data_IF_886919201225
#
_entry.id   IF_886919201225
#
_cell.length_a   1.000
_cell.length_b   1.000
_cell.length_c   1.000
_cell.angle_alpha   90.00
_cell.angle_beta   90.00
_cell.angle_gamma   90.00
#
_symmetry.space_group_name_H-M   'P 1'
#
loop_
_entity.id
_entity.type
_entity.pdbx_description
1 polymer ?
#
# COMPACT_ATOMS: atom_id res chain seq x y z
N UNK A 1 46.09 -31.17 1.66
CA UNK A 1 45.48 -31.18 2.64
C UNK A 1 45.02 -29.76 2.58
N UNK A 2 46.48 -28.76 3.29
CA UNK A 2 46.75 -26.95 3.37
C UNK A 2 45.64 -26.22 2.11
N UNK A 3 45.55 -26.77 0.86
CA UNK A 3 44.92 -26.35 0.08
C UNK A 3 43.05 -26.50 0.29
N UNK A 4 42.63 -27.43 0.19
CA UNK A 4 41.47 -27.90 0.88
C UNK A 4 41.04 -27.16 1.88
N UNK A 5 41.77 -26.78 2.86
CA UNK A 5 41.21 -26.53 3.99
C UNK A 5 41.50 -24.49 4.02
N UNK A 6 42.34 -24.26 3.29
CA UNK A 6 42.20 -22.84 2.76
C UNK A 6 41.17 -22.73 1.42
N UNK A 7 40.42 -23.60 1.03
CA UNK A 7 39.35 -23.63 -0.38
C UNK A 7 38.19 -23.19 0.85
N UNK A 8 37.97 -24.36 1.43
CA UNK A 8 36.40 -23.92 2.64
C UNK A 8 36.69 -23.27 3.89
N UNK A 9 38.09 -21.99 4.00
CA UNK A 9 37.93 -21.08 4.64
C UNK A 9 37.16 -19.54 3.84
N UNK A 10 37.75 -19.90 2.37
CA UNK A 10 37.41 -18.95 1.36
C UNK A 10 35.76 -19.31 1.25
N UNK A 11 35.44 -20.29 1.00
CA UNK A 11 33.95 -20.34 1.07
C UNK A 11 33.12 -19.99 1.88
N UNK A 12 33.88 -20.62 2.85
CA UNK A 12 33.02 -20.09 4.16
C UNK A 12 32.86 -18.46 4.65
N UNK A 13 33.91 -17.97 4.68
CA UNK A 13 34.03 -16.44 4.42
C UNK A 13 33.42 -16.24 3.30
N UNK A 14 33.13 -16.17 2.17
CA UNK A 14 32.02 -15.79 1.02
C UNK A 14 30.61 -15.65 1.51
N UNK A 15 30.37 -17.28 2.19
CA UNK A 15 28.69 -16.95 2.49
C UNK A 15 28.49 -16.23 3.91
N UNK A 16 29.12 -15.96 4.73
CA UNK A 16 29.35 -15.57 5.92
C UNK A 16 29.45 -13.95 5.06
N UNK A 17 29.58 -13.17 4.68
CA UNK A 17 29.91 -11.99 4.08
C UNK A 17 28.40 -11.76 3.44
N UNK A 18 28.08 -12.44 2.06
CA UNK A 18 27.01 -12.50 1.44
C UNK A 18 25.76 -12.50 2.41
N UNK A 19 26.02 -13.37 4.03
CA UNK A 19 24.56 -13.28 4.27
C UNK A 19 24.72 -12.44 5.48
N UNK A 20 25.59 -11.77 5.72
CA UNK A 20 25.56 -10.34 6.10
C UNK A 20 25.55 -8.94 5.95
N UNK A 21 25.49 -9.18 4.50
CA UNK A 21 25.40 -7.63 3.48
C UNK A 21 26.31 -7.02 4.00
N UNK A 22 27.69 -8.10 3.78
CA UNK A 22 28.78 -7.07 4.07
C UNK A 22 29.14 -6.03 2.85
N UNK A 23 29.30 -4.66 3.37
CA UNK A 23 29.91 -3.37 2.44
C UNK A 23 31.59 -3.79 1.51
N UNK A 24 31.11 -3.49 0.08
CA UNK A 24 31.71 -3.12 -1.02
C UNK A 24 33.75 -3.94 -0.38
N UNK A 25 34.01 -2.74 0.54
CA UNK A 25 35.66 -2.51 0.60
C UNK A 25 35.55 -3.74 2.17
N UNK A 26 34.84 -4.40 2.54
CA UNK A 26 34.88 -5.41 3.46
C UNK A 26 35.38 -7.09 2.71
N UNK A 27 34.70 -6.84 1.59
CA UNK A 27 34.40 -8.06 0.34
C UNK A 27 35.92 -7.98 0.39
N UNK A 28 36.46 -6.87 -0.65
CA UNK A 28 38.22 -6.34 -1.36
C UNK A 28 38.91 -6.76 0.22
N UNK A 29 39.06 -6.26 1.17
CA UNK A 29 39.67 -7.02 2.41
C UNK A 29 39.64 -8.79 2.30
N UNK A 30 38.67 -8.72 2.60
CA UNK A 30 38.44 -9.96 2.80
C UNK A 30 39.54 -10.89 1.78
N UNK A 31 39.03 -10.83 0.39
CA UNK A 31 40.02 -11.51 -0.85
C UNK A 31 41.35 -11.13 -0.89
N UNK A 32 41.43 -9.73 -0.06
CA UNK A 32 43.01 -9.32 -0.66
C UNK A 32 43.84 -10.52 1.15
N UNK A 33 42.81 -10.23 2.53
CA UNK A 33 43.65 -11.29 2.86
C UNK A 33 43.73 -12.91 3.09
N UNK A 34 42.34 -13.45 1.86
CA UNK A 34 43.01 -14.84 1.55
C UNK A 34 43.62 -15.26 0.32
N UNK A 35 44.41 -14.10 -0.32
CA UNK A 35 45.45 -14.01 -1.50
C UNK A 35 47.01 -13.92 -0.57
N UNK A 36 47.07 -13.35 0.40
CA UNK A 36 48.02 -13.27 0.93
C UNK A 36 48.46 -14.13 2.12
N UNK A 37 47.03 -14.62 2.99
CA UNK A 37 47.62 -16.38 3.41
C UNK A 37 47.77 -17.38 2.18
N UNK A 38 47.30 -17.34 1.09
CA UNK A 38 47.59 -18.27 -0.12
C UNK A 38 49.07 -18.32 -0.12
N UNK A 39 49.27 -17.44 -0.17
CA UNK A 39 50.65 -16.97 -0.82
C UNK A 39 52.42 -17.22 0.37
N UNK A 40 51.67 -16.76 1.63
CA UNK A 40 52.24 -17.40 3.44
C UNK A 40 52.30 -18.55 3.44
N UNK A 41 51.36 -19.60 3.05
CA UNK A 41 51.23 -20.79 2.80
C UNK A 41 51.72 -21.29 1.43
N UNK A 42 52.28 -20.56 1.06
CA UNK A 42 53.10 -21.02 -0.24
C UNK A 42 51.72 -22.19 -1.44
N UNK A 43 50.80 -21.93 -0.94
CA UNK A 43 49.73 -22.40 -1.74
C UNK A 43 49.44 -21.87 -3.23
N UNK A 44 50.16 -20.82 -3.68
CA UNK A 44 50.31 -20.20 -5.08
C UNK A 44 51.44 -19.94 -5.44
N UNK A 45 52.13 -19.63 -6.64
CA UNK A 45 53.19 -19.14 -7.44
C UNK A 45 53.35 -17.51 -6.94
N UNK A 46 54.09 -16.95 -6.35
CA UNK A 46 53.98 -15.42 -6.41
C UNK A 46 53.76 -14.74 -7.83
N UNK A 47 53.65 -14.97 -9.23
CA UNK A 47 53.29 -14.44 -10.12
C UNK A 47 51.70 -14.20 -10.26
N UNK A 48 51.23 -15.27 -9.78
CA UNK A 48 49.67 -15.74 -9.62
C UNK A 48 49.37 -15.05 -9.15
N UNK A 49 50.01 -14.65 -7.46
CA UNK A 49 49.56 -13.71 -6.19
C UNK A 49 49.14 -12.60 -7.41
N UNK A 50 50.53 -12.03 -7.68
CA UNK A 50 50.71 -10.61 -8.20
C UNK A 50 49.91 -10.37 -9.12
N UNK A 51 49.39 -11.22 -10.11
CA UNK A 51 48.59 -11.03 -11.08
C UNK A 51 46.88 -10.93 -10.33
N UNK A 52 46.28 -11.77 -9.83
CA UNK A 52 45.24 -11.82 -9.30
C UNK A 52 44.84 -10.69 -7.86
N UNK A 53 46.20 -9.84 -7.31
CA UNK A 53 46.22 -8.74 -6.59
C UNK A 53 45.84 -7.87 -7.57
N UNK A 54 46.65 -7.34 -8.18
CA UNK A 54 46.92 -6.49 -9.49
C UNK A 54 44.95 -6.24 -10.43
N UNK A 55 44.36 -7.46 -10.08
CA UNK A 55 42.98 -7.44 -10.69
C UNK A 55 42.13 -7.38 -9.82
N UNK A 56 42.39 -7.42 -8.39
CA UNK A 56 41.37 -7.28 -7.15
C UNK A 56 41.19 -5.55 -6.59
N UNK A 57 43.17 -5.11 -7.21
CA UNK A 57 42.59 -3.45 -7.25
C UNK A 57 41.66 -2.97 -8.04
N UNK A 58 41.82 -3.46 -9.73
CA UNK A 58 41.20 -2.78 -10.48
C UNK A 58 39.84 -3.17 -10.13
N UNK A 59 39.48 -4.05 -9.59
CA UNK A 59 37.77 -4.20 -9.31
C UNK A 59 37.79 -3.48 -8.12
N UNK A 60 38.43 -3.62 -6.85
CA UNK A 60 37.97 -2.62 -5.81
C UNK A 60 37.61 -1.50 -6.13
N UNK A 61 38.27 -0.95 -7.11
CA UNK A 61 38.56 1.02 -7.49
C UNK A 61 37.36 1.01 -8.24
N UNK A 62 36.87 -0.12 -9.17
CA UNK A 62 35.86 0.15 -10.03
C UNK A 62 34.30 -0.48 -9.10
N UNK A 63 34.61 -1.36 -8.22
CA UNK A 63 33.31 -1.35 -7.79
C UNK A 63 33.05 -0.72 -6.19
N UNK A 64 33.77 -0.16 -5.79
CA UNK A 64 33.49 0.31 -4.38
C UNK A 64 33.79 1.91 -4.46
N UNK A 65 34.37 2.70 -5.36
CA UNK A 65 33.69 3.74 -5.38
C UNK A 65 32.98 4.36 -7.06
N UNK A 66 31.96 4.63 -5.55
CA UNK A 66 30.30 5.09 -6.32
C UNK A 66 30.18 5.82 -7.98
N UNK A 67 31.09 7.05 -8.05
CA UNK A 67 30.87 8.00 -9.30
C UNK A 67 31.37 6.57 -10.29
N UNK A 68 32.58 5.73 -10.18
CA UNK A 68 33.20 4.99 -11.38
C UNK A 68 32.17 3.55 -11.28
N UNK A 69 31.38 3.34 -10.49
CA UNK A 69 30.90 2.12 -10.23
C UNK A 69 29.36 2.43 -11.16
N UNK A 70 28.90 3.75 -10.89
CA UNK A 70 28.08 4.65 -11.64
C UNK A 70 28.33 4.30 -13.39
N UNK A 71 28.85 4.76 -13.54
CA UNK A 71 29.69 5.13 -14.99
C UNK A 71 29.76 3.80 -15.80
N UNK A 72 30.30 3.21 -15.26
CA UNK A 72 31.49 1.37 -15.85
C UNK A 72 29.67 0.46 -15.53
N UNK A 73 29.15 0.35 -15.08
CA UNK A 73 28.28 -1.13 -14.76
C UNK A 73 26.77 -0.22 -14.05
N UNK A 74 26.28 0.15 -13.15
CA UNK A 74 24.92 0.30 -12.49
C UNK A 74 24.54 0.78 -13.78
N UNK A 75 24.88 2.03 -14.33
CA UNK A 75 23.65 2.90 -15.14
C UNK A 75 23.63 2.26 -16.96
N UNK A 76 25.05 1.37 -17.32
CA UNK A 76 24.28 0.10 -18.07
C UNK A 76 23.38 -1.19 -18.02
N UNK A 77 23.07 -1.44 -16.32
CA UNK A 77 22.65 -2.21 -15.79
C UNK A 77 21.39 -1.86 -15.48
N UNK A 78 21.02 -0.62 -15.22
CA UNK A 78 19.84 -0.06 -15.03
C UNK A 78 19.03 0.25 -16.71
N UNK A 79 19.99 0.64 -17.45
CA UNK A 79 19.23 1.00 -18.49
C UNK A 79 18.52 -0.25 -19.29
N UNK A 80 19.25 -1.22 -19.16
CA UNK A 80 19.04 -2.63 -20.01
C UNK A 80 17.48 -2.87 -18.84
N UNK A 81 17.21 -2.78 -17.79
CA UNK A 81 16.49 -3.28 -16.71
C UNK A 81 15.18 -2.21 -17.38
N UNK A 82 15.06 -1.02 -17.52
CA UNK A 82 13.92 -0.03 -18.09
C UNK A 82 13.76 -0.84 -19.43
N UNK A 83 14.53 -1.31 -20.20
CA UNK A 83 13.99 -1.67 -21.28
C UNK A 83 12.99 -3.26 -20.99
N UNK A 84 12.92 -3.84 -19.86
CA UNK A 84 12.11 -5.09 -19.49
C UNK A 84 11.24 -4.81 -18.90
N UNK A 85 11.29 -3.74 -17.94
CA UNK A 85 10.03 -3.26 -17.23
C UNK A 85 8.77 -2.73 -18.11
N UNK A 86 7.41 -3.61 -17.96
CA UNK A 86 6.31 -2.98 -18.54
C UNK A 86 6.66 -1.35 -18.46
N UNK A 87 5.67 -0.36 -19.79
CA UNK A 87 5.59 0.89 -19.50
C UNK A 87 4.58 0.96 -18.96
N UNK A 88 4.61 2.16 -17.91
CA UNK A 88 3.46 2.41 -16.46
C UNK A 88 2.20 3.65 -17.23
N UNK A 89 1.33 2.96 -17.70
CA UNK A 89 0.04 3.82 -17.95
C UNK A 89 0.05 5.39 -17.62
N UNK A 90 -0.12 6.21 -18.12
CA UNK A 90 -0.29 7.96 -17.37
C UNK A 90 -1.01 7.65 -15.97
N UNK A 91 -2.38 6.87 -16.37
CA UNK A 91 -3.54 6.61 -15.34
C UNK A 91 -2.46 6.23 -14.21
N UNK A 92 -2.12 4.75 -13.80
CA UNK A 92 -1.21 4.27 -13.35
C UNK A 92 -0.28 5.02 -12.29
N UNK A 93 0.35 5.99 -13.65
CA UNK A 93 1.71 7.09 -13.10
C UNK A 93 1.04 8.19 -11.87
N UNK A 94 0.00 8.55 -12.63
CA UNK A 94 -1.00 9.82 -11.61
C UNK A 94 -1.52 8.84 -10.30
N UNK A 95 -1.90 7.85 -10.07
CA UNK A 95 -1.86 7.17 -9.21
C UNK A 95 -0.98 6.86 -8.22
N UNK A 96 -0.01 6.88 -8.65
CA UNK A 96 1.25 6.33 -7.89
C UNK A 96 1.90 7.71 -7.18
N UNK A 97 1.84 9.00 -8.21
CA UNK A 97 2.38 9.88 -7.94
C UNK A 97 1.34 11.14 -7.02
N UNK A 98 0.15 10.65 -6.98
CA UNK A 98 -0.64 11.23 -6.26
C UNK A 98 -0.73 10.77 -5.40
N UNK A 99 -0.02 9.71 -4.76
CA UNK A 99 0.11 9.11 -3.29
C UNK A 99 1.10 9.81 -2.45
N UNK A 100 0.85 9.83 -1.15
CA UNK A 100 2.24 9.91 -0.21
C UNK A 100 3.07 8.85 -0.20
N UNK A 101 4.47 8.94 -0.24
CA UNK A 101 5.72 8.28 -0.28
C UNK A 101 5.94 7.98 1.13
N UNK A 102 5.78 7.06 1.36
CA UNK A 102 5.51 6.23 2.60
C UNK A 102 6.92 5.26 2.87
N UNK A 103 7.27 4.61 3.94
CA UNK A 103 8.72 4.14 3.92
C UNK A 103 9.15 3.09 3.09
N UNK A 104 8.19 2.66 2.35
CA UNK A 104 8.26 1.69 1.55
C UNK A 104 9.26 1.74 0.22
N UNK A 105 8.92 3.54 -0.27
CA UNK A 105 9.78 4.00 -1.04
C UNK A 105 11.04 3.97 -0.51
N UNK A 106 11.98 4.15 0.79
CA UNK A 106 12.94 3.52 0.90
C UNK A 106 13.57 1.87 1.12
N UNK A 107 12.91 0.97 1.12
CA UNK A 107 12.90 0.05 0.33
C UNK A 107 13.05 -0.10 -0.64
N UNK A 108 12.48 0.73 -1.48
CA UNK A 108 12.54 0.46 -3.06
C UNK A 108 13.78 1.21 -3.74
N UNK A 109 14.64 2.34 -2.83
CA UNK A 109 15.80 3.04 -2.89
C UNK A 109 17.11 2.09 -2.87
N UNK A 110 16.47 1.03 -2.51
CA UNK A 110 17.83 -0.04 -1.91
C UNK A 110 18.83 0.37 -0.22
N UNK A 111 18.43 1.45 0.29
CA UNK A 111 18.95 2.26 1.60
C UNK A 111 17.46 2.34 2.71
N UNK A 112 16.80 1.33 2.91
CA UNK A 112 15.98 1.43 4.07
C UNK A 112 16.38 1.62 4.81
N UNK A 113 16.16 3.02 5.98
CA UNK A 113 15.78 3.55 7.27
C UNK A 113 15.05 2.50 7.86
N UNK A 114 15.35 1.21 8.53
CA UNK A 114 14.19 0.73 9.28
C UNK A 114 14.33 1.00 10.74
N UNK A 115 14.85 1.98 11.23
CA UNK A 115 14.72 2.85 12.54
C UNK A 115 13.52 3.37 12.24
N UNK A 116 13.48 4.04 11.47
CA UNK A 116 12.20 5.21 11.06
C UNK A 116 10.97 4.19 10.87
N UNK A 117 11.27 3.17 10.57
CA UNK A 117 9.52 2.17 10.02
C UNK A 117 9.58 1.33 11.53
N UNK A 118 10.56 0.95 12.66
CA UNK A 118 10.78 0.61 13.88
C UNK A 118 9.70 1.77 14.99
N UNK A 119 10.39 2.98 14.63
CA UNK A 119 9.71 4.08 15.70
C UNK A 119 8.29 4.37 14.82
N UNK A 120 7.91 4.01 14.25
CA UNK A 120 6.40 4.30 13.59
C UNK A 120 5.36 3.68 15.18
N UNK A 121 4.49 4.63 15.77
CA UNK A 121 3.69 4.39 17.15
C UNK A 121 2.78 3.36 16.56
N UNK A 122 2.80 2.10 17.28
CA UNK A 122 2.08 1.04 17.19
C UNK A 122 0.43 2.15 17.28
N UNK A 123 -0.19 1.56 15.99
CA UNK A 123 -1.65 1.95 16.27
C UNK A 123 -2.64 1.59 17.74
N UNK A 124 -3.47 2.61 18.31
CA UNK A 124 -4.70 1.87 19.74
C UNK A 124 -5.54 2.32 19.19
N UNK A 125 -6.40 1.94 19.40
CA UNK A 125 -8.04 2.39 19.94
C UNK A 125 -8.33 3.09 20.94
N UNK A 126 -8.97 4.25 21.12
CA UNK A 126 -9.88 4.66 22.30
C UNK A 126 -10.43 3.90 22.65
N UNK A 127 -10.96 4.51 24.21
CA UNK A 127 -12.08 3.57 24.71
C UNK A 127 -13.03 3.14 24.24
N UNK A 128 -13.39 4.66 23.82
CA UNK A 128 -14.90 4.78 22.75
C UNK A 128 -15.08 3.85 21.80
N UNK A 129 -13.73 3.63 20.97
CA UNK A 129 -13.67 3.15 19.60
C UNK A 129 -13.56 1.13 19.96
N UNK A 130 -12.39 1.16 20.93
CA UNK A 130 -12.48 -0.45 21.50
C UNK A 130 -14.35 -0.77 22.04
N UNK A 131 -15.14 0.11 23.23
CA UNK A 131 -16.02 -0.31 23.28
C UNK A 131 -17.11 -0.90 22.19
N UNK A 132 -17.03 0.26 21.15
CA UNK A 132 -17.74 0.17 19.85
C UNK A 132 -17.49 -1.43 19.46
N UNK A 133 -16.27 -1.80 19.34
CA UNK A 133 -15.90 -3.21 18.82
C UNK A 133 -16.07 -4.17 20.01
N UNK A 134 -16.14 -3.79 21.11
CA UNK A 134 -16.34 -5.60 21.44
C UNK A 134 -17.48 -5.56 22.08
N UNK A 135 -18.94 -4.43 22.02
CA UNK A 135 -20.41 -4.75 22.04
C UNK A 135 -20.81 -4.11 20.69
N UNK A 136 -20.89 -3.60 19.86
CA UNK A 136 -21.54 -2.66 18.63
C UNK A 136 -21.09 -4.22 17.71
N UNK A 137 -20.12 -4.33 17.43
CA UNK A 137 -19.84 -5.21 16.50
C UNK A 137 -19.97 -6.59 17.07
N UNK A 138 -19.70 -6.64 18.50
CA UNK A 138 -20.29 -8.43 18.25
C UNK A 138 -21.50 -8.48 18.36
N UNK A 139 -22.69 -7.71 18.63
CA UNK A 139 -23.97 -7.89 18.54
C UNK A 139 -24.47 -7.88 17.08
N UNK A 140 -24.00 -7.06 15.93
CA UNK A 140 -24.10 -6.64 14.71
C UNK A 140 -23.41 -8.50 14.17
N UNK A 141 -22.22 -9.09 14.40
CA UNK A 141 -21.68 -10.57 14.29
C UNK A 141 -22.63 -11.05 14.42
N UNK A 142 -23.10 -11.53 15.15
CA UNK A 142 -24.27 -12.38 16.03
C UNK A 142 -25.70 -12.47 15.19
N UNK A 143 -26.19 -10.95 14.96
CA UNK A 143 -27.32 -11.03 13.99
C UNK A 143 -27.30 -11.72 12.43
N UNK A 144 -26.20 -12.20 12.04
CA UNK A 144 -25.95 -12.57 10.50
C UNK A 144 -25.13 -13.95 10.39
N UNK A 145 -25.33 -14.29 9.37
CA UNK A 145 -24.13 -15.75 8.79
C UNK A 145 -24.41 -15.06 7.67
N UNK A 146 -23.02 -15.66 7.19
CA UNK A 146 -22.64 -15.34 5.45
C UNK A 146 -23.57 -16.19 4.81
N UNK A 147 -23.86 -17.81 5.09
CA UNK A 147 -24.71 -18.38 4.30
C UNK A 147 -25.74 -17.75 3.89
N UNK A 148 -26.70 -17.48 5.21
CA UNK A 148 -28.14 -16.79 4.88
C UNK A 148 -28.50 -15.26 4.25
N UNK A 149 -27.50 -14.67 4.18
CA UNK A 149 -27.53 -13.38 3.88
C UNK A 149 -26.96 -13.33 2.43
N UNK A 150 -25.82 -14.46 1.47
CA UNK A 150 -25.86 -14.38 0.06
C UNK A 150 -26.36 -15.13 0.03
N UNK A 151 -26.77 -16.26 0.37
CA UNK A 151 -27.73 -17.62 -0.52
C UNK A 151 -28.89 -17.54 -0.23
N UNK A 152 -29.79 -17.02 1.00
CA UNK A 152 -30.66 -17.16 1.21
C UNK A 152 -31.70 -15.98 0.76
N UNK A 153 -31.73 -14.70 1.40
CA UNK A 153 -32.01 -13.45 1.43
C UNK A 153 -31.39 -12.62 0.06
N UNK A 154 -30.18 -13.24 -0.53
CA UNK A 154 -29.61 -12.00 -1.55
C UNK A 154 -29.33 -10.72 -0.93
N UNK A 155 -29.56 -10.46 0.63
CA UNK A 155 -29.39 -8.87 0.98
C UNK A 155 -28.88 -9.13 2.78
N UNK A 156 -29.24 -8.05 3.03
CA UNK A 156 -29.05 -8.21 4.64
C UNK A 156 -30.50 -7.81 5.21
N UNK A 157 -30.96 -8.67 6.43
CA UNK A 157 -31.71 -8.54 6.62
C UNK A 157 -32.30 -7.60 7.39
N UNK A 158 -33.67 -6.92 7.43
CA UNK A 158 -34.30 -5.51 7.82
C UNK A 158 -33.60 -5.04 9.16
N UNK A 159 -33.90 -6.27 10.41
CA UNK A 159 -33.17 -5.84 11.34
C UNK A 159 -31.69 -5.69 11.79
N UNK A 160 -30.95 -6.13 10.84
CA UNK A 160 -29.41 -5.98 10.80
C UNK A 160 -29.46 -4.71 9.96
N UNK A 161 -30.09 -4.27 8.84
CA UNK A 161 -30.02 -3.17 8.47
C UNK A 161 -30.24 -2.00 9.57
N UNK A 162 -31.47 -1.88 10.28
CA UNK A 162 -31.93 -1.02 11.21
C UNK A 162 -30.71 -1.09 12.27
N UNK A 163 -30.25 -2.04 12.52
CA UNK A 163 -29.32 -1.81 13.78
C UNK A 163 -27.95 -1.40 12.80
N UNK A 164 -27.44 -1.23 12.09
CA UNK A 164 -26.25 -0.44 11.08
C UNK A 164 -26.80 0.59 11.03
N UNK A 165 -27.92 1.35 11.07
CA UNK A 165 -28.30 2.60 10.79
C UNK A 165 -28.39 3.16 11.98
N UNK A 166 -28.67 2.58 12.94
CA UNK A 166 -28.79 2.16 14.55
C UNK A 166 -27.80 3.09 15.16
N UNK A 167 -26.60 2.33 15.01
CA UNK A 167 -25.44 1.94 15.90
C UNK A 167 -24.24 2.92 14.70
N UNK A 168 -24.85 3.77 13.82
CA UNK A 168 -23.79 4.52 13.14
C UNK A 168 -22.46 3.84 12.15
N UNK A 169 -23.25 2.68 11.84
CA UNK A 169 -21.98 1.78 11.42
C UNK A 169 -21.83 2.10 9.88
N UNK A 170 -22.58 3.55 9.30
CA UNK A 170 -22.69 3.89 7.99
C UNK A 170 -21.58 5.35 8.23
N UNK A 171 -21.76 5.65 9.37
CA UNK A 171 -21.17 7.10 9.63
C UNK A 171 -19.74 7.02 10.26
N UNK A 172 -19.44 6.12 10.66
CA UNK A 172 -17.78 6.35 11.68
C UNK A 172 -16.79 7.14 11.23
N UNK A 173 -16.24 7.10 10.13
CA UNK A 173 -15.66 8.15 9.57
C UNK A 173 -15.87 10.00 9.95
N UNK A 174 -17.02 10.11 9.79
CA UNK A 174 -17.83 11.64 9.88
C UNK A 174 -17.48 11.87 10.79
N UNK A 175 -17.24 13.09 11.30
CA UNK A 175 -17.23 13.69 12.32
C UNK A 175 -18.67 13.63 12.83
N UNK A 176 -18.31 14.59 14.14
CA UNK A 176 -19.03 14.27 15.65
C UNK A 176 -20.11 15.64 15.16
N UNK A 177 -19.81 16.45 14.59
CA UNK A 177 -20.83 18.14 14.36
C UNK A 177 -21.90 17.45 13.75
N UNK A 178 -21.00 16.43 12.51
CA UNK A 178 -22.07 16.24 11.16
C UNK A 178 -23.19 14.59 12.02
N UNK A 179 -23.01 14.51 12.98
CA UNK A 179 -23.73 13.38 13.15
C UNK A 179 -23.46 11.74 13.44
N UNK A 180 -22.08 11.84 12.85
CA UNK A 180 -20.91 10.20 12.79
C UNK A 180 -20.27 10.10 13.83
N UNK A 181 -19.45 9.28 13.98
CA UNK A 181 -18.72 9.09 15.26
C UNK A 181 -17.16 9.61 15.30
N UNK A 182 -17.04 10.00 14.08
CA UNK A 182 -15.36 10.70 14.18
C UNK A 182 -14.91 9.41 14.34
N UNK A 183 -14.58 8.42 14.23
CA UNK A 183 -13.58 7.03 14.22
C UNK A 183 -12.05 7.00 14.09
N UNK A 184 -11.30 6.93 14.02
CA UNK A 184 -10.09 6.84 13.23
C UNK A 184 -10.01 5.89 12.34
N UNK A 185 -9.26 6.17 11.24
CA UNK A 185 -8.87 4.93 10.67
C UNK A 185 -8.40 3.55 10.61
N UNK A 186 -7.75 3.51 11.81
CA UNK A 186 -7.35 2.37 12.72
C UNK A 186 -8.55 1.48 13.09
N UNK A 187 -9.66 2.35 14.16
CA UNK A 187 -10.80 1.89 14.33
C UNK A 187 -11.44 1.31 13.16
N UNK A 188 -11.48 2.37 12.19
CA UNK A 188 -12.16 1.69 10.91
C UNK A 188 -11.90 0.07 10.35
N UNK A 189 -10.28 -0.48 10.25
CA UNK A 189 -10.04 -1.33 9.74
C UNK A 189 -10.69 -1.85 10.96
N UNK A 190 -10.09 -1.90 12.19
CA UNK A 190 -10.91 -3.09 12.91
C UNK A 190 -11.87 -3.49 13.53
N UNK A 191 -13.06 -2.97 12.88
CA UNK A 191 -14.41 -3.14 12.58
C UNK A 191 -14.36 -3.92 11.66
N UNK A 192 -13.90 -3.50 10.03
CA UNK A 192 -13.78 -4.11 9.34
C UNK A 192 -13.51 -5.03 9.21
N UNK A 193 -12.05 -5.71 9.60
CA UNK A 193 -11.55 -7.10 10.58
C UNK A 193 -12.72 -7.62 10.36
N UNK A 194 -13.11 -7.48 11.83
CA UNK A 194 -14.39 -8.09 12.55
C UNK A 194 -15.43 -8.71 12.00
N UNK A 195 -16.42 -7.70 11.18
CA UNK A 195 -17.03 -8.12 10.60
C UNK A 195 -16.83 -8.88 9.44
N UNK A 196 -15.67 -8.91 8.95
CA UNK A 196 -15.45 -9.68 7.45
C UNK A 196 -15.00 -11.24 8.21
N UNK A 197 -14.88 -11.63 9.32
CA UNK A 197 -14.71 -12.85 10.44
C UNK A 197 -16.38 -13.06 10.19
N UNK A 198 -17.15 -12.58 9.96
CA UNK A 198 -18.82 -13.20 9.94
C UNK A 198 -19.40 -13.28 8.49
N UNK A 199 -19.11 -12.27 7.64
CA UNK A 199 -19.93 -12.12 6.43
C UNK A 199 -19.43 -10.99 5.75
N UNK A 200 -19.16 -11.50 4.03
CA UNK A 200 -18.86 -10.71 3.25
C UNK A 200 -19.66 -9.62 2.13
N UNK A 201 -20.77 -9.90 2.41
CA UNK A 201 -21.69 -8.46 2.14
C UNK A 201 -22.49 -7.50 3.62
N UNK A 202 -22.36 -8.22 4.74
CA UNK A 202 -22.22 -7.24 5.81
C UNK A 202 -20.79 -6.11 5.86
N UNK A 203 -19.51 -6.76 5.74
CA UNK A 203 -18.40 -5.95 5.51
C UNK A 203 -18.25 -5.07 4.34
N UNK A 204 -18.65 -5.47 3.15
CA UNK A 204 -18.95 -4.41 2.38
C UNK A 204 -19.97 -3.01 2.25
N UNK A 205 -21.26 -3.66 2.98
CA UNK A 205 -21.68 -2.75 2.99
C UNK A 205 -21.49 -1.78 4.22
N UNK A 206 -20.70 -2.01 5.27
CA UNK A 206 -20.41 -1.21 6.35
C UNK A 206 -19.02 -0.16 5.79
N UNK A 207 -17.87 -1.00 5.25
CA UNK A 207 -17.12 -0.63 4.22
C UNK A 207 -16.96 0.49 3.60
N UNK A 208 -17.98 0.21 2.33
CA UNK A 208 -17.86 1.32 1.48
C UNK A 208 -18.39 2.76 1.46
N UNK A 209 -19.66 3.21 2.32
CA UNK A 209 -19.86 4.10 3.21
C UNK A 209 -18.69 5.24 3.66
N UNK A 210 -17.39 4.17 4.47
CA UNK A 210 -16.46 4.81 5.47
C UNK A 210 -15.32 4.74 4.93
N UNK A 211 -15.19 4.80 3.64
CA UNK A 211 -13.76 4.55 2.66
C UNK A 211 -14.27 5.39 1.63
N UNK A 212 -14.06 4.42 0.29
CA UNK A 212 -14.24 5.56 -0.64
C UNK A 212 -15.79 5.60 -1.03
N UNK A 213 -16.68 6.02 -0.14
CA UNK A 213 -17.50 6.83 -0.33
C UNK A 213 -17.66 8.04 0.01
N UNK A 214 -19.18 8.54 -0.68
CA UNK A 214 -19.36 10.11 -0.72
C UNK A 214 -19.01 10.73 0.47
N UNK A 215 -19.52 10.30 1.16
CA UNK A 215 -18.93 10.88 2.82
C UNK A 215 -17.38 11.26 2.83
N UNK A 216 -16.43 10.53 2.45
CA UNK A 216 -15.06 10.99 2.72
C UNK A 216 -14.76 12.20 1.26
N UNK A 217 -15.38 11.82 0.21
CA UNK A 217 -15.33 13.23 -0.67
C UNK A 217 -15.68 14.18 -0.62
N UNK A 218 -17.06 13.98 0.33
CA UNK A 218 -17.56 15.66 0.56
C UNK A 218 -17.24 15.90 1.80
N UNK A 219 -16.13 15.15 2.57
CA UNK A 219 -15.30 15.91 3.86
C UNK A 219 -14.28 16.49 3.11
N UNK A 220 -13.18 16.34 2.00
CA UNK A 220 -12.60 16.59 1.32
C UNK A 220 -12.77 17.89 0.46
N UNK A 221 -13.51 17.40 0.10
CA UNK A 221 -14.00 18.81 -1.29
C UNK A 221 -15.38 19.27 -2.00
N UNK A 222 -16.49 18.79 -0.83
CA UNK A 222 -17.90 19.12 -0.73
C UNK A 222 -17.83 20.83 -0.04
N UNK A 223 -18.56 21.30 -0.80
CA UNK A 223 -18.76 23.25 -0.36
C UNK A 223 -19.89 22.74 1.36
N UNK A 224 -19.90 23.62 2.47
CA UNK A 224 -19.74 24.15 3.21
C UNK A 224 -21.42 23.25 3.23
N UNK A 225 -22.30 24.13 2.39
CA UNK A 225 -23.51 23.86 1.79
C UNK A 225 -23.88 22.14 1.72
N UNK A 226 -22.92 21.62 0.99
CA UNK A 226 -22.98 20.18 0.42
C UNK A 226 -22.69 19.18 2.13
N UNK A 227 -21.95 19.78 3.06
CA UNK A 227 -21.55 19.18 4.10
C UNK A 227 -22.41 19.22 4.63
N UNK A 228 -23.47 20.58 5.16
CA UNK A 228 -24.15 20.47 6.00
C UNK A 228 -25.24 19.66 5.60
N UNK A 229 -25.96 19.67 4.84
CA UNK A 229 -26.69 18.61 4.40
C UNK A 229 -26.49 17.29 3.98
N UNK A 230 -25.53 16.76 3.49
CA UNK A 230 -25.50 15.30 3.17
C UNK A 230 -24.77 14.93 3.90
N UNK A 231 -23.70 15.06 4.87
CA UNK A 231 -22.93 14.25 6.28
C UNK A 231 -23.66 13.75 7.12
N UNK A 232 -24.69 14.55 7.31
CA UNK A 232 -25.67 14.15 8.93
C UNK A 232 -26.63 13.03 7.98
N UNK A 233 -26.98 13.25 6.87
CA UNK A 233 -27.57 12.48 6.42
C UNK A 233 -27.15 10.78 6.07
N UNK A 234 -25.92 10.68 5.64
CA UNK A 234 -25.25 9.61 5.26
C UNK A 234 -25.37 9.05 6.86
N UNK A 235 -24.40 9.74 8.12
CA UNK A 235 -24.03 9.65 9.03
C UNK A 235 -25.07 8.58 9.50
N UNK A 236 -26.49 9.03 9.60
CA UNK A 236 -27.69 8.58 9.99
C UNK A 236 -28.74 6.70 8.92
N UNK A 237 -27.55 6.58 7.70
CA UNK A 237 -28.49 5.82 7.25
C UNK A 237 -29.52 6.54 5.98
N UNK A 238 -29.92 7.62 6.52
CA UNK A 238 -30.94 8.17 5.61
C UNK A 238 -30.99 7.96 4.22
N UNK A 239 -29.90 8.13 3.53
CA UNK A 239 -28.88 8.21 2.45
C UNK A 239 -28.21 7.09 2.22
N UNK A 240 -27.93 5.99 1.18
CA UNK A 240 -27.00 5.03 1.36
C UNK A 240 -25.88 5.21 0.48
N UNK A 241 -25.07 5.92 0.18
CA UNK A 241 -23.82 6.27 -0.51
C UNK A 241 -23.37 5.14 -1.45
N UNK A 242 -23.15 5.53 -2.73
CA UNK A 242 -22.49 4.61 -3.55
C UNK A 242 -21.31 5.20 -4.74
N UNK A 243 -20.57 4.82 -4.68
CA UNK A 243 -19.47 5.02 -5.85
C UNK A 243 -19.33 3.97 -7.07
N UNK A 244 -19.11 5.46 -7.68
CA UNK A 244 -20.12 5.03 -9.14
C UNK A 244 -18.79 5.25 -10.23
N UNK A 245 -17.48 4.31 -10.00
CA UNK A 245 -16.47 4.51 -11.25
C UNK A 245 -16.53 3.76 -12.36
N UNK A 246 -16.66 2.61 -12.16
CA UNK A 246 -16.52 1.49 -13.28
C UNK A 246 -17.41 1.36 -14.04
N UNK A 247 -16.95 1.15 -15.55
CA UNK A 247 -17.85 1.26 -16.53
C UNK A 247 -17.70 -0.01 -17.51
N UNK A 248 -18.17 -0.90 -18.02
CA UNK A 248 -18.49 -1.91 -18.97
C UNK A 248 -17.22 -2.39 -19.80
N UNK A 249 -16.61 -0.90 -20.26
CA UNK A 249 -15.25 -0.31 -21.07
C UNK A 249 -14.14 -0.38 -20.06
N UNK A 250 -14.32 -0.02 -18.71
CA UNK A 250 -13.31 0.75 -17.89
C UNK A 250 -13.24 0.20 -15.99
N UNK A 251 -12.44 -0.62 -16.02
CA UNK A 251 -12.11 -0.92 -14.56
C UNK A 251 -10.45 -0.40 -14.04
N UNK A 252 -9.68 -1.21 -14.38
CA UNK A 252 -8.14 -0.85 -13.73
C UNK A 252 -7.63 0.87 -14.37
N UNK A 253 -8.12 0.88 -15.39
CA UNK A 253 -7.98 1.82 -16.33
C UNK A 253 -8.91 2.54 -16.09
N UNK A 254 -9.29 3.83 -15.16
CA UNK A 254 -10.15 4.52 -14.45
C UNK A 254 -10.43 5.44 -15.70
N UNK A 255 -9.50 6.35 -16.33
CA UNK A 255 -9.34 7.19 -16.98
C UNK A 255 -9.51 6.54 -18.13
N UNK A 256 -9.84 5.51 -18.32
CA UNK A 256 -10.40 5.33 -20.22
C UNK A 256 -11.75 5.13 -19.98
N UNK A 257 -12.37 5.89 -18.93
CA UNK A 257 -14.06 5.83 -18.84
C UNK A 257 -14.57 6.40 -20.31
N UNK A 258 -15.75 6.27 -20.56
CA UNK A 258 -15.98 6.85 -21.80
C UNK A 258 -17.30 7.94 -21.52
N UNK A 259 -17.77 7.44 -20.26
CA UNK A 259 -18.56 8.35 -19.47
C UNK A 259 -18.90 10.00 -19.93
N UNK A 260 -19.74 10.88 -20.21
CA UNK A 260 -19.20 12.17 -20.53
C UNK A 260 -20.22 12.91 -19.50
N UNK A 261 -19.81 13.76 -18.39
CA UNK A 261 -20.56 14.58 -17.60
C UNK A 261 -20.77 16.10 -18.87
N UNK A 262 -22.38 16.47 -19.23
CA UNK A 262 -22.42 17.58 -20.21
C UNK A 262 -23.02 18.57 -19.39
N UNK A 263 -22.32 20.02 -19.17
CA UNK A 263 -23.13 20.76 -18.34
C UNK A 263 -23.73 21.85 -19.57
N UNK A 264 -25.07 21.19 -18.60
CA UNK A 264 -26.50 22.13 -19.19
C UNK A 264 -27.49 22.78 -18.31
N UNK A 265 -27.99 23.56 -18.85
CA UNK A 265 -29.47 24.07 -17.87
C UNK A 265 -30.47 23.22 -18.27
N UNK A 266 -31.42 22.56 -16.80
CA UNK A 266 -32.16 21.86 -17.25
C UNK A 266 -33.07 22.01 -15.61
N UNK A 267 -34.49 21.83 -15.76
CA UNK A 267 -35.34 21.85 -15.04
C UNK A 267 -35.32 20.68 -14.35
N UNK A 268 -35.13 21.06 -12.87
CA UNK A 268 -35.44 20.64 -11.41
C UNK A 268 -35.84 21.05 -10.44
N UNK A 269 -37.00 20.48 -9.91
CA UNK A 269 -38.07 20.60 -8.64
C UNK A 269 -39.27 21.91 -9.48
N UNK A 270 -39.32 22.24 -10.69
CA UNK A 270 -40.00 22.96 -11.21
C UNK A 270 -38.83 24.37 -11.40
N UNK A 271 -37.33 24.40 -11.55
CA UNK A 271 -36.95 25.45 -11.24
C UNK A 271 -35.97 24.97 -12.62
N UNK A 272 -35.78 26.55 -13.07
CA UNK A 272 -34.78 25.87 -14.49
C UNK A 272 -33.12 26.47 -13.35
N UNK A 273 -32.25 25.47 -13.27
CA UNK A 273 -30.99 25.19 -12.72
C UNK A 273 -29.69 24.77 -13.95
N UNK A 274 -28.64 25.58 -13.28
CA UNK A 274 -27.55 24.30 -14.21
C UNK A 274 -26.94 23.81 -13.65
N UNK A 275 -26.60 22.50 -14.29
CA UNK A 275 -26.50 21.57 -14.03
C UNK A 275 -25.51 19.85 -14.69
N UNK A 276 -25.27 19.43 -14.66
CA UNK A 276 -24.76 17.97 -15.33
C UNK A 276 -25.84 16.58 -15.80
N UNK A 277 -25.86 16.79 -16.98
CA UNK A 277 -26.49 15.62 -17.87
C UNK A 277 -24.91 14.66 -18.03
N UNK A 278 -25.33 13.58 -17.83
CA UNK A 278 -24.29 12.32 -17.72
C UNK A 278 -25.08 11.31 -18.84
N UNK A 279 -23.78 10.81 -19.37
CA UNK A 279 -24.39 9.84 -20.43
C UNK A 279 -24.11 8.30 -19.69
N UNK A 280 -24.26 8.15 -18.67
CA UNK A 280 -23.68 7.32 -17.76
C UNK A 280 -24.43 5.62 -18.23
N UNK A 281 -23.38 4.72 -18.49
CA UNK A 281 -23.68 3.04 -18.17
C UNK A 281 -23.02 2.41 -16.88
N UNK A 282 -24.09 1.56 -16.62
CA UNK A 282 -23.01 0.86 -15.46
C UNK A 282 -24.37 -0.56 -15.56
#
# INVERSE_FOLDING_TARGET
MLTLVWLGVVVAGFFALAYGNAAGWLWTGAIAAALAAAWGAHLMPLLVVIVLAGLLVVLAISLNFPPLRRALISDGVLAVFRRILPPMTPTEREAIEAGTVGWDAELFSGRPDWGKLLALPAPKLTAEEQHFLDHECEELCAMVTDWETTHIYLDLPQPVWQYIKDKGFLGMIIPKEYGGLGFSAFAHSQVVVKLASRCSALVVTVMVPNSLGPGELLMHYGTDEQKRYYLPRLAKGLEIPCFALTNPHAGSDAAAIPDAGIVCMGEYQGRQVLGLRVTWEK
#
